data_IF_955409273977
#
_entry.id   IF_955409273977
#
_cell.length_a   1.000
_cell.length_b   1.000
_cell.length_c   1.000
_cell.angle_alpha   90.00
_cell.angle_beta   90.00
_cell.angle_gamma   90.00
#
_symmetry.space_group_name_H-M   'P 1'
#
loop_
_entity.id
_entity.type
_entity.pdbx_description
1 polymer ?
#
# COMPACT_ATOMS: atom_id res chain seq x y z
N UNK A 1 18.83 -5.27 -10.95
CA UNK A 1 17.42 -5.09 -10.65
C UNK A 1 16.92 -6.36 -11.23
N UNK A 2 16.43 -7.23 -10.42
CA UNK A 2 15.15 -8.04 -10.68
C UNK A 2 13.55 -8.08 -10.58
N UNK A 3 13.04 -8.78 -11.40
CA UNK A 3 11.67 -8.81 -11.59
C UNK A 3 11.25 -9.68 -10.84
N UNK A 4 9.89 -9.83 -9.92
CA UNK A 4 9.71 -11.28 -8.94
C UNK A 4 7.96 -11.08 -9.33
N UNK A 5 7.19 -12.07 -9.52
CA UNK A 5 5.87 -12.12 -10.21
C UNK A 5 5.42 -13.55 -9.24
N UNK A 6 4.40 -12.81 -8.62
CA UNK A 6 3.72 -13.81 -7.65
C UNK A 6 2.05 -13.99 -7.90
N UNK A 7 1.92 -15.23 -7.58
CA UNK A 7 -0.20 -15.14 -7.95
C UNK A 7 -0.37 -15.76 -6.47
N UNK A 8 -1.07 -15.19 -6.12
CA UNK A 8 -1.42 -15.76 -4.40
C UNK A 8 -3.06 -16.01 -4.59
N UNK A 9 -3.41 -17.25 -3.74
CA UNK A 9 -4.34 -17.41 -3.46
C UNK A 9 -5.15 -17.57 -2.13
N UNK A 10 -4.04 -17.43 -1.06
CA UNK A 10 -3.88 -18.02 0.22
C UNK A 10 -4.78 -16.53 1.48
N UNK A 11 -4.76 -16.06 0.69
CA UNK A 11 -5.23 -14.00 1.53
C UNK A 11 -4.18 -13.35 2.33
N UNK A 12 -2.99 -14.49 2.73
CA UNK A 12 -1.89 -13.25 3.22
C UNK A 12 -0.76 -13.69 2.25
N UNK A 13 -0.05 -11.99 2.35
CA UNK A 13 1.09 -11.85 1.96
C UNK A 13 1.91 -11.42 2.88
N UNK A 14 3.39 -11.82 2.89
CA UNK A 14 4.32 -11.34 3.58
C UNK A 14 5.94 -10.96 2.66
N UNK A 15 6.53 -9.93 2.85
CA UNK A 15 7.06 -9.70 1.80
C UNK A 15 8.54 -8.90 3.10
N UNK A 16 9.17 -9.80 3.21
CA UNK A 16 10.20 -9.10 4.07
C UNK A 16 11.79 -9.45 3.49
N UNK A 17 12.74 -7.81 3.52
CA UNK A 17 14.16 -7.60 3.54
C UNK A 17 14.56 -8.17 2.14
N UNK A 18 13.44 -7.45 1.17
CA UNK A 18 13.85 -7.84 -0.10
C UNK A 18 14.36 -6.74 -0.65
N UNK A 19 15.57 -6.34 -1.90
CA UNK A 19 16.15 -5.14 -2.35
C UNK A 19 16.27 -5.44 -3.35
N UNK A 20 16.19 -4.04 -3.85
CA UNK A 20 16.56 -3.68 -5.68
C UNK A 20 15.95 -4.97 -6.35
N UNK A 21 14.52 -4.83 -6.08
CA UNK A 21 13.79 -5.85 -6.89
C UNK A 21 12.07 -5.05 -7.64
N UNK A 22 11.75 -5.15 -8.67
CA UNK A 22 10.17 -5.20 -8.91
C UNK A 22 9.47 -6.15 -8.48
N UNK A 23 8.14 -6.18 -7.81
CA UNK A 23 7.67 -7.09 -7.16
C UNK A 23 6.29 -6.89 -7.55
N UNK A 24 5.34 -7.80 -8.52
CA UNK A 24 4.44 -7.65 -8.75
C UNK A 24 3.65 -8.80 -8.55
N UNK A 25 2.33 -8.78 -7.56
CA UNK A 25 1.81 -9.75 -6.85
C UNK A 25 0.21 -9.32 -7.26
N UNK A 26 -0.58 -10.22 -7.98
CA UNK A 26 -1.68 -10.53 -8.07
C UNK A 26 -2.61 -12.11 -7.65
N UNK A 27 -3.65 -11.68 -7.16
CA UNK A 27 -4.70 -12.68 -6.50
C UNK A 27 -5.50 -12.11 -5.63
N UNK A 28 -6.12 -13.60 -4.79
CA UNK A 28 -6.90 -12.94 -3.79
C UNK A 28 -6.20 -12.50 -2.24
N UNK A 29 -5.87 -11.58 -2.22
CA UNK A 29 -5.02 -11.24 -0.80
C UNK A 29 -5.97 -10.26 -0.07
N UNK A 30 -5.61 -10.34 0.68
CA UNK A 30 -6.69 -9.70 2.19
C UNK A 30 -5.50 -9.54 3.24
N UNK A 31 -4.77 -10.01 3.76
CA UNK A 31 -3.82 -9.49 4.31
C UNK A 31 -2.48 -9.29 3.79
N UNK A 32 -1.71 -7.77 3.79
CA UNK A 32 -0.44 -7.90 3.47
C UNK A 32 0.60 -7.39 4.56
N UNK A 33 1.76 -7.45 4.96
CA UNK A 33 2.89 -7.11 5.50
C UNK A 33 3.98 -6.67 5.07
N UNK A 34 4.76 -5.87 5.25
CA UNK A 34 5.78 -5.26 4.72
C UNK A 34 6.94 -4.46 5.72
N UNK A 35 7.79 -5.56 5.27
CA UNK A 35 8.95 -5.15 6.50
C UNK A 35 10.07 -5.10 6.00
N UNK A 36 11.18 -4.00 6.01
CA UNK A 36 12.46 -4.21 5.84
C UNK A 36 12.87 -4.16 4.22
N UNK A 37 12.01 -3.87 2.88
CA UNK A 37 11.64 -3.98 1.50
C UNK A 37 12.85 -2.74 1.65
N UNK A 38 13.71 -2.59 0.70
CA UNK A 38 13.98 -1.64 -0.37
C UNK A 38 14.16 -1.96 -2.13
N UNK A 39 12.03 -1.77 -2.82
CA UNK A 39 12.11 -2.40 -3.76
C UNK A 39 10.78 -1.24 -4.11
N UNK A 40 10.36 -1.65 -5.52
CA UNK A 40 9.28 -1.50 -5.79
C UNK A 40 8.17 -2.28 -5.83
N UNK A 41 7.04 -2.17 -5.16
CA UNK A 41 5.90 -3.29 -4.92
C UNK A 41 4.84 -3.05 -5.76
N UNK A 42 4.24 -4.12 -6.49
CA UNK A 42 2.76 -3.88 -7.22
C UNK A 42 2.08 -4.70 -6.50
N UNK A 43 0.85 -4.20 -5.69
CA UNK A 43 -0.14 -5.29 -5.86
C UNK A 43 -1.30 -5.17 -6.26
N UNK A 44 -1.75 -6.26 -6.52
CA UNK A 44 -3.36 -6.77 -7.59
C UNK A 44 -4.48 -7.45 -6.91
N UNK A 45 -5.09 -6.81 -6.47
CA UNK A 45 -6.39 -8.02 -5.69
C UNK A 45 -7.85 -6.72 -5.73
N UNK A 46 -8.66 -7.37 -5.97
CA UNK A 46 -10.01 -7.17 -5.43
C UNK A 46 -11.08 -7.11 -4.53
N UNK A 47 -9.70 -7.74 -3.30
CA UNK A 47 -10.57 -7.49 -2.41
C UNK A 47 -10.54 -6.76 -1.34
N UNK A 48 -11.09 -6.33 -0.04
CA UNK A 48 -10.73 -5.40 0.67
C UNK A 48 -9.21 -5.94 1.79
N UNK A 49 -8.20 -5.29 1.43
CA UNK A 49 -7.17 -5.21 1.93
C UNK A 49 -6.32 -4.61 3.48
N UNK A 50 -6.08 -5.27 4.13
CA UNK A 50 -5.38 -4.87 5.49
C UNK A 50 -3.94 -4.90 5.28
N UNK A 51 -3.48 -3.86 4.87
CA UNK A 51 -2.27 -4.02 4.72
C UNK A 51 -1.08 -2.73 5.69
N UNK A 52 -0.67 -3.93 6.53
CA UNK A 52 0.71 -3.32 7.57
C UNK A 52 2.35 -3.16 6.91
N UNK A 53 2.33 -1.67 7.25
CA UNK A 53 4.00 -1.74 6.54
C UNK A 53 4.45 -0.88 8.08
N UNK A 54 5.73 -2.04 8.21
CA UNK A 54 6.51 -2.00 9.47
C UNK A 54 7.57 -1.14 8.91
N UNK A 55 7.99 -1.34 8.04
CA UNK A 55 9.15 -0.33 7.24
C UNK A 55 9.48 -0.83 5.85
N UNK A 56 9.29 0.04 5.35
CA UNK A 56 9.10 -0.24 3.42
C UNK A 56 10.18 1.52 2.98
N UNK A 57 10.73 1.05 2.22
CA UNK A 57 11.18 2.11 1.37
C UNK A 57 11.12 2.11 -0.21
N UNK A 58 11.11 2.79 -1.06
CA UNK A 58 10.83 3.02 -2.45
C UNK A 58 9.07 3.05 -2.84
N UNK A 59 8.12 2.43 -3.86
CA UNK A 59 7.02 2.85 -4.67
C UNK A 59 6.24 1.50 -3.81
N UNK A 60 5.19 1.76 -3.60
CA UNK A 60 4.00 0.55 -3.45
C UNK A 60 2.82 1.23 -3.97
N UNK A 61 2.43 0.21 -5.15
CA UNK A 61 1.24 0.61 -5.78
C UNK A 61 0.31 -0.54 -6.13
N UNK A 62 -0.94 -0.02 -5.50
CA UNK A 62 -2.32 -0.93 -5.08
C UNK A 62 -3.16 -0.33 -6.04
N UNK A 63 -3.48 -1.92 -6.80
CA UNK A 63 -4.44 -1.75 -8.08
C UNK A 63 -5.33 -2.51 -8.09
N UNK A 64 -6.93 -2.05 -7.74
CA UNK A 64 -8.17 -2.55 -6.92
C UNK A 64 -9.47 -2.00 -7.66
N UNK A 65 -10.76 -3.02 -7.83
CA UNK A 65 -11.71 -2.69 -8.25
C UNK A 65 -12.44 -2.85 -7.30
N UNK A 66 -13.74 -1.96 -7.13
CA UNK A 66 -14.88 -2.32 -6.09
C UNK A 66 -14.50 -2.46 -4.93
N UNK A 67 -13.18 -1.72 -4.38
CA UNK A 67 -12.89 -2.57 -2.86
C UNK A 67 -12.26 -1.49 -2.07
N UNK A 68 -12.21 -1.40 -0.59
CA UNK A 68 -11.77 -0.70 0.07
C UNK A 68 -10.62 -1.28 1.10
N UNK A 69 -9.43 -0.71 1.07
CA UNK A 69 -8.49 -1.34 2.10
C UNK A 69 -7.55 -0.41 2.91
N UNK A 70 -7.31 -1.02 3.64
CA UNK A 70 -6.92 -0.03 4.92
C UNK A 70 -4.85 -0.32 4.74
N UNK A 71 -4.35 0.98 4.87
CA UNK A 71 -2.68 0.81 5.25
C UNK A 71 -2.71 1.01 6.29
N UNK A 72 -1.79 0.53 7.20
CA UNK A 72 -1.13 1.51 8.30
C UNK A 72 0.32 1.23 8.34
N UNK A 73 0.66 2.51 8.76
CA UNK A 73 1.97 3.14 8.75
C UNK A 73 2.52 3.32 10.01
N UNK A 74 3.66 3.33 10.32
CA UNK A 74 4.66 4.17 11.61
C UNK A 74 4.31 5.56 11.20
N UNK A 75 3.94 6.01 12.43
CA UNK A 75 4.05 7.49 12.82
C UNK A 75 5.08 8.47 12.34
N UNK A 76 6.37 7.92 11.82
CA UNK A 76 7.49 8.84 11.23
C UNK A 76 7.73 8.48 9.85
N UNK A 77 6.35 7.60 8.97
CA UNK A 77 6.70 7.41 7.96
C UNK A 77 6.62 8.78 6.82
N UNK A 78 7.48 8.57 5.77
CA UNK A 78 7.77 9.91 5.14
C UNK A 78 6.99 9.22 3.35
N UNK A 79 6.37 9.93 2.80
CA UNK A 79 5.67 9.44 1.70
C UNK A 79 4.83 10.26 0.82
N UNK A 80 4.96 10.03 -0.57
CA UNK A 80 3.90 10.57 -1.65
C UNK A 80 3.01 9.95 -1.66
N UNK A 81 1.71 10.73 -1.77
CA UNK A 81 0.37 9.78 -2.45
C UNK A 81 -0.51 10.15 -3.41
N UNK A 82 -0.77 9.14 -4.63
CA UNK A 82 -1.18 9.94 -5.83
C UNK A 82 -2.37 8.75 -5.67
N UNK A 83 -3.55 9.39 -6.78
CA UNK A 83 -4.43 8.03 -6.41
C UNK A 83 -4.99 8.60 -8.74
N UNK A 84 -5.66 7.30 -9.03
CA UNK A 84 -5.75 7.42 -9.99
C UNK A 84 -7.42 6.56 -10.75
N UNK A 85 -8.04 6.62 -11.56
CA UNK A 85 -9.10 6.32 -11.67
C UNK A 85 -10.02 7.03 -11.20
N UNK A 86 -11.36 6.32 -11.74
CA UNK A 86 -12.98 7.05 -11.35
C UNK A 86 -13.35 6.41 -10.26
N UNK A 87 -13.74 7.20 -9.72
CA UNK A 87 -14.57 7.49 -8.10
C UNK A 87 -13.64 6.76 -7.17
N UNK A 88 -12.45 6.93 -7.05
CA UNK A 88 -11.38 6.36 -6.31
C UNK A 88 -10.45 7.55 -5.03
N UNK A 89 -10.72 7.00 -4.69
CA UNK A 89 -9.98 7.92 -3.57
C UNK A 89 -8.94 7.47 -2.33
N UNK A 90 -8.62 8.42 -1.57
CA UNK A 90 -7.44 7.90 -0.69
C UNK A 90 -7.75 9.04 0.81
N UNK A 91 -7.89 8.46 1.89
CA UNK A 91 -8.68 8.88 2.80
C UNK A 91 -7.21 8.62 4.16
N UNK A 92 -7.28 9.81 4.78
CA UNK A 92 -6.27 9.44 6.54
C UNK A 92 -6.72 9.38 7.62
N UNK A 93 -6.33 9.01 8.11
CA UNK A 93 -6.85 8.67 9.91
C UNK A 93 -5.59 8.51 10.41
N UNK A 94 -5.92 9.02 11.62
CA UNK A 94 -4.61 9.43 12.87
C UNK A 94 -5.40 8.83 14.54
N UNK A 95 -5.60 8.42 15.24
CA UNK A 95 -5.74 7.85 16.27
C UNK A 95 -7.56 7.99 16.44
N UNK A 96 -7.30 7.13 15.10
CA UNK A 96 -9.14 6.38 15.27
C UNK A 96 -9.88 7.66 14.41
N UNK A 97 -9.61 8.79 13.94
CA UNK A 97 -10.36 10.02 13.58
C UNK A 97 -9.87 10.46 12.12
N UNK A 98 -11.01 10.95 10.63
CA UNK A 98 -10.61 11.04 9.61
C UNK A 98 -9.63 12.43 9.68
N UNK A 99 -8.92 12.49 9.21
CA UNK A 99 -7.50 13.90 9.37
C UNK A 99 -7.42 14.24 8.20
N UNK A 100 -6.93 15.45 7.47
CA UNK A 100 -6.64 15.61 6.24
C UNK A 100 -5.16 15.01 5.59
N UNK A 101 -4.89 15.17 4.98
CA UNK A 101 -4.00 14.74 3.69
C UNK A 101 -2.69 15.21 4.69
N UNK A 102 -1.50 13.64 5.26
CA UNK A 102 -0.42 14.01 5.75
C UNK A 102 0.64 13.44 4.69
N UNK A 103 0.39 13.21 3.84
CA UNK A 103 1.41 12.87 3.05
C UNK A 103 2.34 14.27 2.45
N UNK A 104 3.46 13.47 1.92
CA UNK A 104 4.53 14.56 1.82
C UNK A 104 5.11 14.31 0.32
N UNK A 105 4.78 15.62 -0.16
CA UNK A 105 5.12 15.77 -2.00
C UNK A 105 6.47 15.71 -2.00
N UNK A 106 7.62 15.89 -1.13
CA UNK A 106 8.91 16.15 -1.30
C UNK A 106 9.38 14.35 -1.04
N UNK A 107 8.77 13.62 -0.11
CA UNK A 107 9.19 12.51 0.33
C UNK A 107 9.52 11.03 -1.19
N UNK A 108 10.52 10.41 -0.83
CA UNK A 108 11.30 9.21 -1.82
C UNK A 108 10.25 8.40 -1.73
N UNK A 109 9.40 7.78 -0.60
CA UNK A 109 8.51 6.95 -0.87
C UNK A 109 7.08 7.13 -1.37
N UNK A 110 6.37 5.94 -2.06
CA UNK A 110 5.24 6.69 -2.71
C UNK A 110 4.19 5.31 -2.92
N UNK A 111 3.44 6.11 -2.59
CA UNK A 111 2.41 5.30 -2.61
C UNK A 111 0.94 5.48 -3.44
N UNK A 112 0.91 4.78 -4.55
CA UNK A 112 0.10 4.69 -5.70
C UNK A 112 -1.88 3.99 -5.41
N UNK A 113 -3.01 4.77 -5.55
CA UNK A 113 -3.79 4.31 -6.01
C UNK A 113 -4.78 3.79 -7.06
N UNK A 114 -4.29 2.84 -7.81
CA UNK A 114 -5.01 2.79 -9.17
C UNK A 114 -6.20 2.06 -8.86
N UNK A 115 -7.73 2.17 -9.68
CA UNK A 115 -8.74 1.76 -9.33
C UNK A 115 -9.68 2.71 -10.25
N UNK A 116 -11.23 1.65 -9.65
CA UNK A 116 -12.51 2.16 -10.75
C UNK A 116 -13.18 1.71 -8.95
N UNK A 117 -13.87 3.19 -8.65
CA UNK A 117 -14.71 2.75 -6.89
C UNK A 117 -13.64 2.12 -6.06
N UNK A 118 -12.72 2.31 -5.83
CA UNK A 118 -11.78 1.87 -5.05
C UNK A 118 -11.35 2.66 -3.70
N UNK A 119 -11.48 2.56 -2.61
CA UNK A 119 -10.79 3.45 -1.42
C UNK A 119 -9.72 2.75 -0.77
N UNK A 120 -8.82 3.86 -0.45
CA UNK A 120 -7.78 3.41 0.79
C UNK A 120 -7.81 4.28 1.49
N UNK A 121 -7.74 3.39 2.79
CA UNK A 121 -7.75 4.66 3.90
C UNK A 121 -6.17 4.49 4.90
N UNK A 122 -5.48 5.83 4.47
CA UNK A 122 -4.04 5.77 4.80
C UNK A 122 -4.05 5.78 6.63
N UNK A 123 -3.40 5.10 7.60
CA UNK A 123 -3.67 5.39 9.26
C UNK A 123 -2.69 4.64 9.44
N UNK A 124 -2.32 6.24 9.93
CA UNK A 124 -0.72 6.51 11.07
C UNK A 124 -0.60 5.69 12.66
N UNK A 125 -0.10 4.92 12.87
CA UNK A 125 -0.26 4.12 13.93
C UNK A 125 0.51 5.52 15.21
N UNK A 126 -0.29 4.56 16.29
CA UNK A 126 0.24 5.39 17.51
C UNK A 126 1.86 4.65 17.79
N UNK A 127 2.71 5.78 18.39
CA UNK A 127 4.05 5.28 19.01
C UNK A 127 4.00 5.18 20.21
#
# INVERSE_FOLDING_TARGET
IGKIELSVNAGTLNITDIENEHIEVNGKISEVTLQGNKSEIEIDSNLDMQISVLSHEGALEINQLSATSRLTIPADYRFRSTKKGIATHIYYERQGKKVDDFSDAEADNYIELNGIKSELVIVETEV
#
